data_IF_794712844608
#
_entry.id   IF_794712844608
#
_cell.length_a   1.000
_cell.length_b   1.000
_cell.length_c   1.000
_cell.angle_alpha   90.00
_cell.angle_beta   90.00
_cell.angle_gamma   90.00
#
_symmetry.space_group_name_H-M   'P 1'
#
loop_
_entity.id
_entity.type
_entity.pdbx_description
1 polymer ?
#
# COMPACT_ATOMS: atom_id res chain seq x y z
N UNK A 1 2.18 -36.68 -27.31
CA UNK A 1 1.97 -37.07 -25.49
C UNK A 1 -0.10 -36.98 -26.14
N UNK A 2 -0.37 -37.35 -24.91
CA UNK A 2 -2.32 -37.64 -24.90
C UNK A 2 -2.74 -36.21 -24.94
N UNK A 3 -3.99 -35.99 -25.68
CA UNK A 3 -4.53 -34.49 -25.59
C UNK A 3 -5.10 -34.18 -24.08
N UNK A 4 -5.21 -35.14 -23.43
CA UNK A 4 -5.87 -35.10 -22.01
C UNK A 4 -4.95 -34.72 -21.37
N UNK A 5 -3.37 -35.12 -21.28
CA UNK A 5 -2.09 -34.69 -20.92
C UNK A 5 -1.60 -33.94 -20.95
N UNK A 6 -1.71 -32.79 -22.29
CA UNK A 6 -1.30 -31.48 -22.69
C UNK A 6 -2.16 -30.55 -21.82
N UNK A 7 -4.03 -30.63 -22.06
CA UNK A 7 -4.71 -29.67 -21.02
C UNK A 7 -4.08 -29.57 -20.18
N UNK A 8 -3.83 -31.02 -19.45
CA UNK A 8 -3.78 -30.81 -17.48
C UNK A 8 -2.12 -30.06 -17.54
N UNK A 9 -1.15 -30.61 -18.29
CA UNK A 9 -0.07 -29.83 -18.28
C UNK A 9 -0.31 -28.45 -18.18
N UNK A 10 -1.18 -27.78 -19.19
CA UNK A 10 -1.38 -26.03 -19.14
C UNK A 10 -2.27 -25.85 -17.90
N UNK A 11 -3.30 -26.52 -17.11
CA UNK A 11 -3.95 -26.22 -16.38
C UNK A 11 -2.93 -26.14 -15.07
N UNK A 12 -1.98 -26.89 -14.79
CA UNK A 12 -1.10 -26.76 -13.81
C UNK A 12 -0.07 -25.39 -13.88
N UNK A 13 0.43 -25.24 -15.22
CA UNK A 13 1.19 -23.86 -15.90
C UNK A 13 0.53 -22.56 -14.86
N UNK A 14 -1.05 -22.76 -15.46
CA UNK A 14 -1.92 -21.52 -15.17
C UNK A 14 -2.18 -21.35 -13.35
N UNK A 15 -1.70 -22.34 -13.02
CA UNK A 15 -1.99 -21.81 -11.59
C UNK A 15 -0.65 -21.95 -10.92
N UNK A 16 0.08 -22.39 -11.50
CA UNK A 16 1.81 -21.69 -10.86
C UNK A 16 1.77 -20.24 -10.96
N UNK A 17 1.19 -19.68 -12.29
CA UNK A 17 1.63 -18.62 -12.63
C UNK A 17 0.27 -17.67 -11.69
N UNK A 18 -0.67 -18.33 -11.36
CA UNK A 18 -2.07 -17.58 -10.57
C UNK A 18 -1.24 -17.60 -9.24
N UNK A 19 -0.22 -18.62 -8.44
CA UNK A 19 0.15 -18.98 -7.58
C UNK A 19 1.67 -17.98 -6.95
N UNK A 20 2.31 -17.96 -8.37
CA UNK A 20 3.07 -16.64 -7.85
C UNK A 20 2.62 -15.14 -8.10
N UNK A 21 1.36 -14.81 -8.58
CA UNK A 21 0.39 -13.20 -8.50
C UNK A 21 0.27 -13.70 -7.31
N UNK A 22 -0.33 -14.42 -6.70
CA UNK A 22 -0.83 -14.49 -5.22
C UNK A 22 0.61 -13.93 -4.19
N UNK A 23 1.89 -14.86 -4.39
CA UNK A 23 3.08 -14.68 -3.51
C UNK A 23 2.90 -13.11 -3.95
N UNK A 24 3.37 -12.23 -5.06
CA UNK A 24 3.32 -11.19 -5.07
C UNK A 24 2.93 -10.40 -4.39
N UNK A 25 1.25 -10.10 -4.64
CA UNK A 25 0.70 -9.68 -4.30
C UNK A 25 0.59 -9.36 -2.28
N UNK A 26 1.08 -10.74 -1.70
CA UNK A 26 1.07 -10.72 -0.24
C UNK A 26 2.73 -10.37 0.17
N UNK A 27 3.58 -10.18 -1.21
CA UNK A 27 4.76 -9.19 -0.92
C UNK A 27 4.85 -7.76 -0.50
N UNK A 28 3.93 -7.60 -1.97
CA UNK A 28 3.92 -6.13 -1.97
C UNK A 28 2.90 -5.64 -0.66
N UNK A 29 2.28 -6.63 -0.06
CA UNK A 29 1.08 -5.58 0.92
C UNK A 29 2.22 -5.55 2.65
N UNK A 30 2.97 -6.66 2.58
CA UNK A 30 4.09 -6.11 3.66
C UNK A 30 5.03 -5.13 3.32
N UNK A 31 5.37 -4.97 2.37
CA UNK A 31 6.22 -3.87 1.66
C UNK A 31 5.17 -2.21 1.87
N UNK A 32 4.07 -2.28 1.75
CA UNK A 32 3.33 -1.37 2.01
C UNK A 32 2.79 -0.78 3.13
N UNK A 33 2.71 -1.88 3.66
CA UNK A 33 2.78 -1.52 5.49
C UNK A 33 3.67 -1.20 5.79
N UNK A 34 4.72 -1.54 5.62
CA UNK A 34 6.05 -0.85 6.26
C UNK A 34 6.44 0.63 5.65
N UNK A 35 5.56 0.80 4.83
CA UNK A 35 6.14 2.04 4.03
C UNK A 35 4.35 2.95 4.65
N UNK A 36 3.40 2.47 4.80
CA UNK A 36 2.49 3.53 5.68
C UNK A 36 2.77 3.41 7.24
N UNK A 37 3.28 2.71 7.90
CA UNK A 37 3.48 2.63 9.12
C UNK A 37 4.39 4.07 8.99
N UNK A 38 5.86 4.24 8.29
CA UNK A 38 7.02 5.65 8.14
C UNK A 38 6.28 6.38 8.04
N UNK A 39 5.10 6.40 7.15
CA UNK A 39 4.34 7.93 6.88
C UNK A 39 3.51 8.14 8.13
N UNK A 40 2.69 6.95 8.70
CA UNK A 40 1.82 7.68 9.81
C UNK A 40 3.05 8.17 10.86
N UNK A 41 4.03 7.83 11.04
CA UNK A 41 5.04 8.39 12.25
C UNK A 41 5.73 9.93 11.61
N UNK A 42 5.99 9.88 10.53
CA UNK A 42 6.33 11.07 9.96
C UNK A 42 5.04 12.22 10.24
N UNK A 43 3.77 11.79 9.72
CA UNK A 43 3.16 12.85 9.64
C UNK A 43 2.32 13.09 11.36
N UNK A 44 2.53 11.90 12.27
CA UNK A 44 2.54 12.24 13.78
C UNK A 44 3.89 13.28 14.40
N UNK A 45 4.73 12.90 13.64
CA UNK A 45 6.22 13.62 14.17
C UNK A 45 5.85 15.68 13.42
N UNK A 46 5.21 16.05 12.00
CA UNK A 46 4.48 17.05 11.86
C UNK A 46 3.92 17.67 12.66
N UNK A 47 3.07 16.55 12.64
CA UNK A 47 1.37 17.19 13.24
C UNK A 47 2.06 17.65 14.51
N UNK A 48 2.90 17.10 15.91
CA UNK A 48 3.41 17.43 16.98
C UNK A 48 4.31 18.68 16.72
N UNK A 49 4.65 18.91 15.71
CA UNK A 49 5.89 20.39 15.40
C UNK A 49 4.84 21.03 14.92
N UNK A 50 3.92 20.96 14.21
CA UNK A 50 2.71 22.23 13.82
C UNK A 50 1.49 22.41 14.90
N UNK A 51 1.99 21.53 15.81
CA UNK A 51 0.84 21.67 16.93
C UNK A 51 -0.35 21.10 16.72
N UNK A 52 -0.77 20.25 15.65
CA UNK A 52 -2.09 20.28 15.32
C UNK A 52 -2.51 18.40 15.51
N UNK A 53 -3.90 18.29 15.13
CA UNK A 53 -4.27 16.83 15.55
C UNK A 53 -4.78 16.65 14.45
N UNK A 54 -4.88 15.62 14.00
CA UNK A 54 -5.94 15.18 12.77
C UNK A 54 -7.47 15.57 12.93
N UNK A 55 -7.71 15.86 14.01
CA UNK A 55 -9.15 16.66 14.17
C UNK A 55 -9.27 17.89 14.61
N UNK A 56 -8.31 18.72 14.67
CA UNK A 56 -8.24 20.20 14.78
C UNK A 56 -7.63 21.04 13.85
N UNK A 57 -8.27 20.97 12.60
CA UNK A 57 -8.57 21.90 11.44
C UNK A 57 -9.93 22.28 12.17
N UNK A 58 -9.77 23.74 12.52
CA UNK A 58 -10.58 24.65 12.79
C UNK A 58 -11.48 24.63 12.06
N UNK A 59 -12.85 24.30 11.68
CA UNK A 59 -13.61 24.97 10.76
C UNK A 59 -13.50 25.98 10.63
N UNK A 60 -13.28 26.26 9.67
CA UNK A 60 -13.66 27.91 9.03
C UNK A 60 -14.11 28.81 9.58
N UNK A 61 -15.27 28.06 10.70
CA UNK A 61 -16.12 29.27 11.57
C UNK A 61 -15.43 29.06 12.99
N UNK A 62 -14.65 28.36 13.69
CA UNK A 62 -14.28 28.24 14.95
C UNK A 62 -12.82 29.23 15.14
N UNK A 63 -12.04 29.09 13.92
CA UNK A 63 -11.62 30.04 13.32
C UNK A 63 -11.95 31.64 13.52
N UNK A 64 -13.19 31.70 13.01
CA UNK A 64 -13.67 32.99 12.95
C UNK A 64 -13.93 34.07 14.11
N UNK A 65 -14.29 33.19 15.51
CA UNK A 65 -14.66 33.63 16.77
C UNK A 65 -13.81 34.20 17.93
N UNK A 66 -12.03 33.53 17.33
CA UNK A 66 -11.00 34.48 18.95
C UNK A 66 -10.38 35.34 17.61
N UNK A 67 -11.07 36.28 18.17
CA UNK A 67 -10.60 37.94 17.87
C UNK A 67 -11.46 39.49 18.01
N UNK A 68 -12.54 39.44 18.90
CA UNK A 68 -13.07 40.26 19.47
C UNK A 68 -12.40 41.50 20.63
N UNK A 69 -11.08 41.44 20.18
CA UNK A 69 -10.62 42.74 20.62
C UNK A 69 -9.23 42.90 19.61
N UNK A 70 -9.24 44.03 19.13
CA UNK A 70 -8.38 45.23 18.44
C UNK A 70 -7.66 44.95 16.88
N UNK A 71 -7.63 46.02 15.92
CA UNK A 71 -6.79 46.53 15.10
C UNK A 71 -5.94 44.86 14.01
N UNK A 72 -6.29 43.33 13.99
CA UNK A 72 -5.70 42.95 13.08
C UNK A 72 -6.92 42.27 12.35
N UNK A 73 -6.11 41.93 11.21
CA UNK A 73 -6.78 41.54 10.06
C UNK A 73 -7.77 40.38 10.50
N UNK A 74 -9.29 40.61 10.09
CA UNK A 74 -10.59 39.98 10.47
C UNK A 74 -10.49 38.53 10.32
N UNK A 75 -9.97 37.55 9.26
CA UNK A 75 -9.78 36.44 9.08
C UNK A 75 -7.93 36.01 8.58
N UNK A 76 -7.42 35.28 9.70
CA UNK A 76 -6.38 34.53 9.28
C UNK A 76 -6.56 33.69 8.84
N UNK A 77 -6.58 33.37 7.25
CA UNK A 77 -6.39 31.88 6.80
C UNK A 77 -5.19 31.00 7.21
N UNK A 78 -5.91 30.07 8.28
CA UNK A 78 -5.25 28.93 8.49
C UNK A 78 -5.08 27.99 7.71
N UNK A 79 -3.89 27.31 7.32
CA UNK A 79 -3.71 26.42 6.79
C UNK A 79 -4.47 25.09 7.53
N UNK A 80 -5.11 24.00 6.95
CA UNK A 80 -6.15 23.09 7.23
C UNK A 80 -5.00 22.06 7.63
N UNK A 81 -3.53 21.62 7.16
CA UNK A 81 -2.99 21.14 6.93
C UNK A 81 -1.87 21.16 8.41
N UNK A 82 -1.22 22.69 7.98
CA UNK A 82 -0.07 22.70 8.89
C UNK A 82 -0.71 23.83 10.00
N UNK A 83 -1.82 24.18 10.38
CA UNK A 83 -2.64 24.78 11.07
C UNK A 83 -1.87 26.48 11.37
N UNK A 84 -1.28 27.01 12.49
CA UNK A 84 -0.94 28.19 12.58
C UNK A 84 1.11 27.91 12.35
N UNK A 85 1.28 26.51 11.85
CA UNK A 85 3.02 26.84 12.04
C UNK A 85 3.16 27.45 10.51
N UNK A 86 4.27 27.80 10.66
CA UNK A 86 4.84 27.86 9.47
C UNK A 86 5.26 26.79 8.18
N UNK A 87 4.28 27.57 7.06
CA UNK A 87 4.01 26.96 5.60
C UNK A 87 5.58 26.63 5.17
N UNK A 88 6.30 27.55 5.23
CA UNK A 88 7.81 27.72 4.80
C UNK A 88 8.98 27.60 5.18
N UNK A 89 8.71 26.79 6.61
CA UNK A 89 9.99 26.56 7.24
C UNK A 89 10.50 25.52 6.49
N UNK A 90 12.04 25.00 6.30
CA UNK A 90 12.71 23.97 5.77
C UNK A 90 12.41 22.57 6.51
N UNK A 91 12.29 21.99 6.11
CA UNK A 91 12.10 20.55 6.46
C UNK A 91 12.96 19.68 5.29
N UNK A 92 13.65 19.05 6.16
CA UNK A 92 14.46 17.73 5.28
C UNK A 92 13.81 16.51 5.34
N UNK A 93 13.19 15.54 4.44
CA UNK A 93 12.23 14.68 3.89
C UNK A 93 13.26 13.99 3.14
N UNK A 94 13.38 12.32 3.51
CA UNK A 94 14.17 11.54 2.88
C UNK A 94 12.72 10.69 1.57
N UNK A 95 13.14 10.66 0.36
CA UNK A 95 12.21 9.97 -0.51
C UNK A 95 12.67 8.39 -0.73
N UNK A 96 11.83 7.88 -0.33
CA UNK A 96 11.89 6.52 -0.44
C UNK A 96 12.60 5.84 -2.01
N UNK A 97 13.24 4.77 -1.91
CA UNK A 97 13.73 4.73 -3.53
C UNK A 97 14.56 5.13 -4.33
N UNK A 98 15.32 6.21 -3.70
CA UNK A 98 16.15 7.38 -4.63
C UNK A 98 17.30 7.59 -3.59
N UNK A 99 16.95 7.31 -2.20
CA UNK A 99 18.28 7.44 -1.23
C UNK A 99 18.84 8.95 -1.26
N UNK A 100 17.91 9.89 -1.73
CA UNK A 100 17.75 11.10 -1.75
C UNK A 100 16.82 12.13 -0.37
N UNK A 101 17.52 12.91 0.45
CA UNK A 101 17.32 13.88 1.30
C UNK A 101 17.56 15.35 0.80
N UNK A 102 16.35 15.58 0.60
CA UNK A 102 15.72 17.01 0.11
C UNK A 102 15.23 17.93 1.13
N UNK A 103 16.02 19.18 1.39
CA UNK A 103 15.07 20.14 2.03
C UNK A 103 14.00 21.16 1.37
N UNK A 104 12.53 21.01 1.85
CA UNK A 104 11.37 21.27 0.82
C UNK A 104 10.99 22.12 1.92
N UNK A 105 9.43 23.16 1.93
CA UNK A 105 8.43 24.02 2.33
C UNK A 105 7.99 22.79 3.57
N UNK A 106 7.64 22.75 5.05
CA UNK A 106 6.85 22.00 5.53
C UNK A 106 5.65 21.47 5.03
N UNK A 107 5.14 22.61 4.89
CA UNK A 107 3.59 22.43 4.09
C UNK A 107 3.88 21.59 2.92
N UNK A 108 5.07 21.35 1.97
CA UNK A 108 5.27 20.30 1.22
C UNK A 108 5.27 19.49 1.53
N UNK A 109 6.35 18.75 2.21
CA UNK A 109 6.31 17.65 3.25
C UNK A 109 5.10 17.47 4.12
N UNK A 110 4.34 17.51 4.56
CA UNK A 110 3.22 17.41 5.18
C UNK A 110 2.37 17.04 3.63
N UNK A 111 2.14 17.56 2.99
CA UNK A 111 0.70 17.37 1.83
C UNK A 111 1.44 16.15 0.79
N UNK A 112 2.68 16.25 0.75
CA UNK A 112 3.25 15.02 0.11
C UNK A 112 3.02 13.49 0.83
N UNK A 113 3.50 13.60 1.84
CA UNK A 113 3.06 12.61 2.79
C UNK A 113 2.17 11.72 3.39
N UNK A 114 0.69 13.00 3.25
CA UNK A 114 -0.47 13.04 3.02
C UNK A 114 -1.12 12.35 2.25
N UNK A 115 -1.02 12.61 1.19
CA UNK A 115 -1.17 12.09 -0.63
C UNK A 115 -0.72 10.32 -0.78
N UNK A 116 0.40 10.30 -0.15
CA UNK A 116 1.25 9.27 0.19
C UNK A 116 0.34 8.36 0.85
N UNK A 117 0.30 8.24 1.78
CA UNK A 117 -0.65 7.69 2.79
C UNK A 117 -1.52 7.09 2.40
N UNK A 118 -2.91 8.19 1.81
CA UNK A 118 -4.03 7.80 1.21
C UNK A 118 -3.65 6.79 -0.07
N UNK A 119 -3.01 6.91 -1.26
CA UNK A 119 -2.57 5.97 -1.99
C UNK A 119 -2.22 4.83 -1.30
N UNK A 120 -1.20 4.83 -0.75
CA UNK A 120 -0.79 3.18 0.31
C UNK A 120 -2.06 2.84 0.89
N UNK A 121 -2.77 3.48 1.52
CA UNK A 121 -4.13 3.20 1.85
C UNK A 121 -5.27 2.34 0.87
N UNK A 122 -4.86 3.13 -0.12
CA UNK A 122 -6.24 2.32 -1.69
C UNK A 122 -5.15 1.06 -2.00
N UNK A 123 -4.01 1.75 -2.48
CA UNK A 123 -3.11 0.32 -2.60
C UNK A 123 -3.36 -1.14 -1.69
N UNK A 124 -3.33 -1.08 -0.39
CA UNK A 124 -3.66 -1.52 0.23
C UNK A 124 -4.86 -2.51 0.34
N UNK A 125 -6.16 -1.87 0.04
CA UNK A 125 -7.21 -2.71 -0.02
C UNK A 125 -7.48 -3.14 -1.38
N UNK A 126 -6.64 -2.64 -2.33
CA UNK A 126 -6.59 -3.32 -4.23
C UNK A 126 -6.03 -4.69 -4.07
N UNK A 127 -5.21 -4.45 -3.17
CA UNK A 127 -4.01 -5.73 -2.72
C UNK A 127 -4.72 -6.62 -2.18
N UNK A 128 -4.93 -6.40 -1.20
CA UNK A 128 -6.34 -7.45 0.23
C UNK A 128 -7.18 -8.30 -0.70
N UNK A 129 -7.91 -7.09 -1.93
CA UNK A 129 -8.99 -8.16 -3.02
C UNK A 129 -8.56 -8.95 -3.54
N UNK A 130 -6.92 -8.42 -4.70
CA UNK A 130 -6.69 -9.53 -5.59
C UNK A 130 -5.52 -10.75 -4.69
N UNK A 131 -5.13 -10.55 -3.20
CA UNK A 131 -4.86 -11.95 -2.68
C UNK A 131 -6.23 -12.70 -2.20
N UNK A 132 -7.36 -12.13 -2.06
CA UNK A 132 -8.50 -13.09 -1.71
C UNK A 132 -9.34 -13.42 -3.22
N UNK A 133 -8.97 -12.63 -3.93
CA UNK A 133 -9.74 -13.03 -5.09
C UNK A 133 -8.78 -14.51 -5.39
N UNK A 134 -7.60 -14.28 -5.99
CA UNK A 134 -6.41 -15.36 -6.43
C UNK A 134 -6.57 -16.77 -4.88
N UNK A 135 -6.26 -16.37 -4.29
CA UNK A 135 -6.52 -17.30 -3.06
C UNK A 135 -7.81 -18.63 -3.19
N UNK A 136 -8.95 -17.45 -3.75
CA UNK A 136 -10.44 -18.28 -4.32
C UNK A 136 -10.02 -18.92 -5.28
N UNK A 137 -9.55 -18.98 -6.56
CA UNK A 137 -9.17 -19.17 -7.42
C UNK A 137 -8.74 -20.61 -7.12
N UNK A 138 -7.27 -20.26 -6.38
CA UNK A 138 -6.69 -21.20 -6.02
C UNK A 138 -7.46 -22.05 -5.65
N UNK A 139 -7.86 -22.23 -4.53
CA UNK A 139 -8.56 -23.18 -4.33
C UNK A 139 -9.36 -23.87 -4.61
N UNK A 140 -10.40 -23.39 -5.34
CA UNK A 140 -11.12 -23.70 -6.61
C UNK A 140 -10.60 -24.48 -7.24
N UNK A 141 -9.44 -24.34 -8.30
CA UNK A 141 -8.55 -25.45 -8.34
C UNK A 141 -8.04 -26.64 -7.87
N UNK A 142 -7.51 -26.33 -6.75
CA UNK A 142 -7.23 -27.03 -5.72
C UNK A 142 -7.91 -28.50 -5.37
N UNK A 143 -9.02 -27.75 -5.59
CA UNK A 143 -10.35 -29.52 -5.46
C UNK A 143 -10.16 -30.00 -6.36
N UNK A 144 -9.57 -30.00 -7.84
CA UNK A 144 -8.93 -30.71 -8.80
C UNK A 144 -7.91 -31.77 -8.44
N UNK A 145 -7.26 -30.94 -7.19
CA UNK A 145 -5.91 -31.54 -6.75
C UNK A 145 -6.07 -33.38 -6.09
N UNK A 146 -7.59 -33.01 -5.46
CA UNK A 146 -8.31 -33.81 -4.82
C UNK A 146 -9.26 -35.04 -5.35
N UNK A 147 -9.03 -34.78 -6.32
CA UNK A 147 -9.38 -35.79 -7.63
C UNK A 147 -8.38 -36.30 -8.40
N UNK A 148 -7.15 -36.45 -8.28
CA UNK A 148 -5.67 -36.51 -8.90
C UNK A 148 -4.98 -37.69 -7.78
N UNK A 149 -5.26 -38.83 -8.72
CA UNK A 149 -4.69 -40.08 -7.79
C UNK A 149 -3.02 -39.51 -7.62
N UNK A 150 -2.32 -40.21 -6.24
CA UNK A 150 -1.23 -39.85 -6.08
C UNK A 150 -0.26 -40.12 -6.84
N UNK A 151 -0.54 -41.56 -7.88
CA UNK A 151 0.07 -42.70 -8.91
C UNK A 151 -0.03 -41.51 -10.08
N UNK A 152 -0.67 -40.52 -10.22
CA UNK A 152 -0.90 -40.06 -11.60
C UNK A 152 0.16 -38.99 -11.95
N UNK A 153 0.47 -37.98 -10.35
CA UNK A 153 1.88 -37.80 -9.87
C UNK A 153 2.97 -38.18 -9.89
N UNK A 154 2.82 -39.46 -9.32
CA UNK A 154 4.10 -40.07 -9.44
C UNK A 154 4.83 -40.23 -10.75
N UNK A 155 3.58 -41.10 -11.68
CA UNK A 155 4.24 -41.16 -13.45
C UNK A 155 4.43 -39.75 -14.07
N UNK A 156 4.21 -38.47 -13.21
CA UNK A 156 4.78 -37.23 -14.16
C UNK A 156 6.10 -37.02 -13.57
N UNK A 157 6.72 -37.67 -12.56
CA UNK A 157 7.97 -36.80 -11.52
C UNK A 157 9.01 -37.76 -12.40
N UNK A 158 8.39 -39.58 -12.61
CA UNK A 158 9.91 -40.21 -12.65
C UNK A 158 9.84 -40.25 -14.33
N UNK A 159 10.97 -39.59 -14.58
CA UNK A 159 11.51 -39.45 -16.12
C UNK A 159 11.87 -40.63 -16.74
N UNK A 160 11.42 -41.13 -17.20
CA UNK A 160 11.67 -42.59 -17.96
C UNK A 160 12.96 -42.20 -18.76
N UNK A 161 14.14 -42.52 -17.87
CA UNK A 161 15.32 -42.72 -18.85
C UNK A 161 15.50 -44.02 -19.89
N UNK A 162 14.80 -43.75 -20.78
CA UNK A 162 15.47 -44.61 -22.05
C UNK A 162 16.69 -44.84 -22.15
N UNK A 163 17.16 -45.96 -21.65
CA UNK A 163 19.02 -46.59 -22.29
C UNK A 163 18.35 -45.69 -23.81
N UNK A 164 19.95 -45.14 -24.45
CA UNK A 164 19.94 -45.27 -25.71
C UNK A 164 20.44 -46.31 -26.87
#
# INVERSE_FOLDING_TARGET
MDENMKQFQKNLTELEVEAEHLLLARNQLVENDKLRNGNREALTALRRRAKTTKSSVPSAFDSIMKGVTSSRPLVQEVCSTCGNHDYSEQTWMSFPGTDLFASIPFHAAHTIIETDQENLDFEAKRLQSLVKEKSYLISETGAIADAISPGVLKSLVTLSDKPK
#
